data_IF_351855483978
#
_entry.id   IF_351855483978
#
_cell.length_a   1.000
_cell.length_b   1.000
_cell.length_c   1.000
_cell.angle_alpha   90.00
_cell.angle_beta   90.00
_cell.angle_gamma   90.00
#
_symmetry.space_group_name_H-M   'P 1'
#
loop_
_entity.id
_entity.type
_entity.pdbx_description
1 polymer ?
#
# COMPACT_ATOMS: atom_id res chain seq x y z
N UNK A 1 -6.03 15.14 -16.03
CA UNK A 1 -5.55 14.99 -17.54
C UNK A 1 -6.13 14.09 -17.59
N UNK A 2 -5.76 12.53 -17.45
CA UNK A 2 -6.39 11.26 -17.85
C UNK A 2 -8.03 11.46 -17.91
N UNK A 3 -8.90 11.97 -17.25
CA UNK A 3 -10.00 12.08 -17.02
C UNK A 3 -10.52 13.34 -18.64
N UNK A 4 -9.86 14.22 -18.69
CA UNK A 4 -9.76 14.98 -19.75
C UNK A 4 -9.98 14.62 -21.19
N UNK A 5 -8.82 13.97 -21.39
CA UNK A 5 -8.14 12.95 -22.60
C UNK A 5 -9.50 11.70 -23.08
N UNK A 6 -9.95 11.29 -21.86
CA UNK A 6 -11.13 10.06 -21.94
C UNK A 6 -12.56 10.79 -22.43
N UNK A 7 -12.69 12.24 -22.37
CA UNK A 7 -13.95 13.27 -22.61
C UNK A 7 -13.03 13.90 -23.87
N UNK A 8 -12.03 13.44 -24.65
CA UNK A 8 -11.52 14.62 -25.58
C UNK A 8 -11.53 15.96 -25.55
N UNK A 9 -11.88 16.55 -24.43
CA UNK A 9 -11.49 17.87 -24.04
C UNK A 9 -10.35 18.52 -24.77
N UNK A 10 -10.24 20.04 -25.32
CA UNK A 10 -9.15 20.44 -25.53
C UNK A 10 -7.79 20.60 -24.81
N UNK A 11 -6.91 20.96 -25.01
CA UNK A 11 -5.59 21.58 -24.31
C UNK A 11 -5.36 22.40 -22.94
N UNK A 12 -6.92 23.39 -22.99
CA UNK A 12 -7.03 24.44 -22.33
C UNK A 12 -8.07 24.03 -21.23
N UNK A 13 -9.21 23.63 -21.41
CA UNK A 13 -10.14 22.81 -20.68
C UNK A 13 -9.24 21.93 -19.62
N UNK A 14 -8.34 21.43 -20.39
CA UNK A 14 -7.66 20.42 -19.27
C UNK A 14 -6.53 21.02 -18.55
N UNK A 15 -5.81 22.01 -19.01
CA UNK A 15 -4.96 22.77 -18.33
C UNK A 15 -5.31 23.44 -16.75
N UNK A 16 -6.99 24.34 -17.48
CA UNK A 16 -7.78 24.77 -16.26
C UNK A 16 -7.79 23.62 -15.15
N UNK A 17 -8.37 22.86 -15.23
CA UNK A 17 -9.01 21.18 -14.34
C UNK A 17 -7.54 21.29 -13.83
N UNK A 18 -6.25 20.52 -14.08
CA UNK A 18 -5.23 20.07 -13.34
C UNK A 18 -4.92 21.63 -12.81
N UNK A 19 -4.47 22.65 -12.62
CA UNK A 19 -4.20 23.87 -11.91
C UNK A 19 -5.54 23.85 -10.72
N UNK A 20 -6.63 24.06 -10.64
CA UNK A 20 -7.69 23.14 -9.54
C UNK A 20 -7.77 22.08 -9.17
N UNK A 21 -7.27 21.03 -9.91
CA UNK A 21 -7.20 19.55 -8.93
C UNK A 21 -5.82 19.78 -8.17
N UNK A 22 -4.97 20.48 -8.45
CA UNK A 22 -3.68 20.41 -7.69
C UNK A 22 -3.73 21.43 -6.40
N UNK A 23 -4.13 22.47 -6.38
CA UNK A 23 -4.16 23.56 -5.70
C UNK A 23 -5.48 23.11 -4.39
N UNK A 24 -6.17 22.58 -5.05
CA UNK A 24 -7.17 21.66 -4.07
C UNK A 24 -6.98 20.70 -3.20
N UNK A 25 -5.71 20.02 -3.50
CA UNK A 25 -5.45 18.54 -3.60
C UNK A 25 -4.46 18.18 -2.29
N UNK A 26 -3.90 19.12 -2.07
CA UNK A 26 -2.43 18.72 -1.46
C UNK A 26 -2.99 18.86 0.01
N UNK A 27 -2.30 17.94 0.75
CA UNK A 27 -2.70 17.62 2.48
C UNK A 27 -1.43 17.77 2.68
N UNK A 28 -1.34 17.78 4.44
CA UNK A 28 -0.17 17.69 4.90
C UNK A 28 0.26 16.39 4.65
N UNK A 29 1.62 16.08 5.71
CA UNK A 29 1.60 14.63 6.04
C UNK A 29 1.31 14.58 7.08
N UNK A 30 0.77 15.01 8.28
CA UNK A 30 -0.14 14.78 9.83
C UNK A 30 -1.15 13.74 9.30
N UNK A 31 -1.83 13.47 7.97
CA UNK A 31 -2.97 12.56 7.96
C UNK A 31 -2.11 10.75 8.07
N UNK A 32 -0.57 11.12 8.47
CA UNK A 32 -0.36 9.47 8.22
C UNK A 32 0.92 9.83 9.74
N UNK A 33 0.46 10.35 10.47
CA UNK A 33 1.38 10.41 11.74
C UNK A 33 0.70 11.22 12.73
N UNK A 34 1.14 10.39 14.08
CA UNK A 34 0.39 10.37 15.20
C UNK A 34 -0.53 9.07 15.46
N UNK A 35 -2.05 9.43 15.88
CA UNK A 35 -3.00 8.68 16.22
C UNK A 35 -3.42 8.47 14.24
N UNK A 36 -3.43 7.06 13.93
CA UNK A 36 -3.86 7.11 12.51
C UNK A 36 -5.28 6.71 12.38
N UNK A 37 -6.00 8.38 11.85
CA UNK A 37 -7.51 8.28 11.36
C UNK A 37 -7.52 7.92 10.28
N UNK A 38 -9.37 7.80 9.88
CA UNK A 38 -9.74 6.57 8.73
C UNK A 38 -9.56 7.69 7.64
N UNK A 39 -8.76 8.94 7.35
CA UNK A 39 -8.49 10.46 6.43
C UNK A 39 -7.25 9.19 5.60
N UNK A 40 -6.50 8.16 6.03
CA UNK A 40 -5.64 7.65 5.56
C UNK A 40 -6.15 6.87 3.96
N UNK A 41 -7.28 6.17 4.63
CA UNK A 41 -8.04 5.75 3.37
C UNK A 41 -9.03 6.45 2.74
N UNK A 42 -9.60 7.13 3.04
CA UNK A 42 -10.57 8.36 2.24
C UNK A 42 -9.66 9.48 1.26
N UNK A 43 -8.57 9.99 1.60
CA UNK A 43 -7.58 10.86 1.20
C UNK A 43 -7.74 10.82 -0.42
N UNK A 44 -7.05 9.53 -1.06
CA UNK A 44 -7.11 9.26 -2.13
C UNK A 44 -8.71 9.16 -3.39
N UNK A 45 -9.57 8.86 -2.67
CA UNK A 45 -10.66 8.71 -3.29
C UNK A 45 -11.25 10.63 -3.14
N UNK A 46 -10.57 10.94 -2.16
CA UNK A 46 -11.16 12.59 -2.52
C UNK A 46 -10.26 13.61 -3.46
N UNK A 47 -8.98 13.05 -3.66
CA UNK A 47 -8.31 13.70 -4.92
C UNK A 47 -9.11 13.16 -6.29
N UNK A 48 -9.10 11.89 -6.40
CA UNK A 48 -10.45 11.42 -7.18
C UNK A 48 -11.44 12.09 -7.19
N UNK A 49 -12.25 12.41 -6.78
CA UNK A 49 -13.49 13.70 -6.73
C UNK A 49 -13.28 14.51 -6.77
N UNK A 50 -12.24 15.15 -6.46
CA UNK A 50 -11.83 16.74 -6.69
C UNK A 50 -11.25 16.90 -8.40
N UNK A 51 -10.83 15.87 -8.78
CA UNK A 51 -10.47 16.10 -9.96
C UNK A 51 -11.60 16.34 -11.30
N UNK A 52 -12.87 15.51 -10.62
CA UNK A 52 -14.18 15.25 -11.68
C UNK A 52 -14.60 16.41 -11.32
N UNK A 53 -14.93 16.96 -10.27
CA UNK A 53 -15.35 18.64 -10.00
C UNK A 53 -14.21 19.56 -10.53
N UNK A 54 -13.37 19.53 -10.81
CA UNK A 54 -12.26 19.89 -11.37
C UNK A 54 -12.51 20.39 -13.30
N UNK A 55 -12.70 19.12 -14.00
CA UNK A 55 -12.63 18.79 -15.07
C UNK A 55 -14.62 19.67 -15.27
N UNK A 56 -15.37 19.24 -14.58
CA UNK A 56 -16.38 20.03 -14.50
C UNK A 56 -16.74 21.05 -14.54
N UNK A 57 -15.89 22.07 -13.91
CA UNK A 57 -15.90 23.20 -13.77
C UNK A 57 -15.33 23.88 -14.73
N UNK A 58 -14.20 23.28 -15.64
CA UNK A 58 -13.57 23.81 -16.37
C UNK A 58 -14.05 23.51 -18.06
N UNK A 59 -14.85 22.91 -17.91
CA UNK A 59 -16.39 22.24 -19.16
C UNK A 59 -16.85 23.68 -18.67
N UNK A 60 -17.30 24.62 -18.10
CA UNK A 60 -18.19 25.01 -17.99
C UNK A 60 -17.47 26.64 -18.48
N UNK A 61 -16.27 26.89 -18.63
CA UNK A 61 -15.47 27.56 -18.61
C UNK A 61 -15.28 28.48 -17.85
N UNK A 62 -15.44 28.09 -16.54
CA UNK A 62 -14.61 28.26 -15.37
C UNK A 62 -12.86 28.25 -15.63
N UNK A 63 -12.21 29.39 -15.17
CA UNK A 63 -10.50 29.27 -14.73
C UNK A 63 -9.83 29.37 -13.33
N UNK A 64 -8.81 28.60 -13.80
CA UNK A 64 -8.31 28.34 -12.33
C UNK A 64 -7.26 29.36 -11.90
N UNK A 65 -7.01 29.34 -10.37
CA UNK A 65 -5.47 30.02 -9.99
C UNK A 65 -4.47 29.88 -10.91
N UNK A 66 -3.93 30.41 -11.40
CA UNK A 66 -2.16 29.75 -12.76
C UNK A 66 -1.29 31.55 -12.31
N UNK A 67 -0.51 30.67 -12.63
CA UNK A 67 0.40 29.36 -12.78
C UNK A 67 0.32 29.14 -11.58
N UNK A 68 -0.37 27.93 -10.84
CA UNK A 68 -0.93 27.51 -9.65
C UNK A 68 0.49 26.54 -9.25
N UNK A 69 2.04 26.29 -9.72
CA UNK A 69 2.92 25.68 -9.43
C UNK A 69 4.05 26.54 -9.72
N UNK A 70 4.02 27.09 -10.31
CA UNK A 70 5.35 28.40 -10.34
C UNK A 70 5.10 30.08 -9.89
N UNK A 71 4.26 29.89 -9.87
CA UNK A 71 3.64 31.71 -9.48
C UNK A 71 4.08 31.98 -8.39
N UNK A 72 3.88 33.11 -7.96
CA UNK A 72 4.40 34.07 -6.64
C UNK A 72 3.98 33.32 -5.83
N UNK A 73 2.55 32.97 -5.11
CA UNK A 73 1.95 32.18 -4.72
C UNK A 73 1.94 31.02 -4.65
N UNK A 74 2.37 30.45 -5.67
CA UNK A 74 2.41 28.88 -6.40
C UNK A 74 2.67 27.76 -5.04
N UNK A 75 2.70 26.66 -5.62
CA UNK A 75 3.17 25.44 -4.96
C UNK A 75 4.42 25.29 -4.56
N UNK A 76 5.23 25.66 -5.68
CA UNK A 76 6.47 25.43 -5.67
C UNK A 76 6.95 26.73 -4.03
N UNK A 77 7.19 27.98 -4.80
CA UNK A 77 7.78 29.01 -3.74
C UNK A 77 7.21 28.42 -1.99
N UNK A 78 5.42 28.37 -1.99
CA UNK A 78 5.17 27.93 -0.56
C UNK A 78 5.27 27.32 -0.19
N UNK A 79 5.29 25.85 -0.41
CA UNK A 79 5.16 24.77 -0.26
C UNK A 79 6.88 23.98 -0.24
N UNK A 80 6.94 23.45 -1.84
CA UNK A 80 8.46 23.13 -1.18
C UNK A 80 9.66 23.87 -0.69
N UNK A 81 9.30 25.58 -1.12
CA UNK A 81 10.51 26.03 -0.83
C UNK A 81 11.78 26.32 -1.56
N UNK A 82 11.63 25.85 -2.58
CA UNK A 82 12.48 25.97 -3.65
C UNK A 82 12.21 26.69 -4.69
N UNK A 83 13.63 27.17 -5.28
CA UNK A 83 13.20 28.13 -6.79
C UNK A 83 13.39 27.16 -7.81
N UNK A 84 12.15 27.22 -8.86
CA UNK A 84 11.68 26.69 -10.07
C UNK A 84 13.05 26.37 -10.88
N UNK A 85 13.88 26.98 -10.84
CA UNK A 85 14.98 26.41 -11.83
C UNK A 85 15.94 25.36 -11.47
N UNK A 86 15.48 24.80 -9.92
CA UNK A 86 16.28 23.51 -9.46
C UNK A 86 14.72 22.47 -9.31
N UNK A 87 14.38 22.48 -10.10
CA UNK A 87 13.17 21.60 -10.16
C UNK A 87 13.42 20.77 -11.25
N UNK A 88 13.36 19.76 -11.90
CA UNK A 88 13.34 18.70 -13.22
C UNK A 88 11.75 17.75 -12.72
N UNK A 89 11.36 18.37 -14.10
CA UNK A 89 9.94 17.03 -14.41
C UNK A 89 10.11 16.49 -15.32
N UNK A 90 10.24 14.69 -15.15
CA UNK A 90 10.11 14.34 -16.44
C UNK A 90 8.86 14.08 -16.90
N UNK A 91 8.22 14.42 -18.46
CA UNK A 91 6.92 14.37 -18.74
C UNK A 91 7.39 12.92 -19.61
N UNK A 92 7.21 11.79 -19.68
CA UNK A 92 6.68 10.72 -21.22
C UNK A 92 6.89 11.10 -22.11
N UNK A 93 7.46 10.40 -23.34
CA UNK A 93 7.52 11.05 -24.00
C UNK A 93 6.57 10.21 -25.16
N UNK A 94 6.68 10.86 -26.37
CA UNK A 94 5.56 10.25 -27.28
C UNK A 94 5.54 8.21 -27.64
N UNK A 95 4.83 7.63 -27.34
CA UNK A 95 5.28 6.20 -27.77
C UNK A 95 6.00 5.70 -26.41
N UNK A 96 6.63 6.35 -25.68
CA UNK A 96 7.48 5.92 -24.73
C UNK A 96 6.92 4.77 -23.41
N UNK A 97 7.16 3.17 -23.27
CA UNK A 97 6.70 2.66 -22.32
C UNK A 97 6.54 3.09 -21.00
N UNK A 98 5.18 2.55 -20.86
CA UNK A 98 4.15 3.39 -20.03
C UNK A 98 4.84 3.12 -18.22
N UNK A 99 5.87 3.74 -18.27
CA UNK A 99 7.09 3.75 -17.10
C UNK A 99 6.35 3.35 -15.55
N UNK A 100 5.17 4.07 -15.53
CA UNK A 100 4.90 4.73 -14.18
C UNK A 100 3.65 3.29 -13.86
N UNK A 101 3.01 2.09 -14.68
CA UNK A 101 2.80 1.26 -14.91
C UNK A 101 3.62 0.02 -14.74
N UNK A 102 4.51 0.20 -15.77
CA UNK A 102 5.25 -1.26 -15.42
C UNK A 102 6.13 -1.18 -14.18
N UNK A 103 6.26 -0.48 -13.57
CA UNK A 103 7.14 -0.10 -12.56
C UNK A 103 6.30 -0.21 -11.23
N UNK A 104 4.97 -0.43 -11.50
CA UNK A 104 4.41 -0.90 -9.98
C UNK A 104 4.84 -1.93 -9.59
N UNK A 105 4.07 -2.83 -8.73
CA UNK A 105 5.00 -4.08 -7.87
C UNK A 105 3.40 -4.66 -7.09
N UNK A 106 3.55 -5.48 -6.75
CA UNK A 106 2.01 -6.30 -5.90
C UNK A 106 2.10 -6.38 -4.71
N UNK A 107 0.79 -5.92 -4.01
CA UNK A 107 1.10 -6.61 -2.65
C UNK A 107 0.23 -8.25 -2.74
N UNK A 108 0.67 -8.77 -1.93
CA UNK A 108 0.13 -10.30 -1.56
C UNK A 108 -0.67 -10.07 -0.15
N UNK A 109 0.46 -9.49 0.36
CA UNK A 109 -0.32 -9.51 1.76
C UNK A 109 -1.07 -8.21 2.08
N UNK A 110 -2.21 -8.02 3.04
CA UNK A 110 -2.68 -6.64 3.47
C UNK A 110 -2.16 -6.46 4.27
N UNK A 111 -0.81 -5.68 4.61
CA UNK A 111 -0.20 -4.78 5.00
C UNK A 111 0.52 -3.72 4.75
N UNK A 112 1.24 -3.02 5.15
CA UNK A 112 2.38 -1.87 4.72
C UNK A 112 3.17 -2.53 3.91
N UNK A 113 3.72 -1.94 2.60
CA UNK A 113 4.23 -2.45 1.17
C UNK A 113 5.48 -3.22 2.00
N UNK A 114 6.44 -2.34 2.62
CA UNK A 114 7.45 -3.27 3.56
C UNK A 114 7.14 -4.04 4.60
N UNK A 115 6.06 -4.08 4.97
CA UNK A 115 5.68 -5.54 5.61
C UNK A 115 5.45 -6.83 4.74
N UNK A 116 5.18 -6.65 3.05
CA UNK A 116 5.21 -7.97 2.23
C UNK A 116 6.15 -9.11 2.08
N UNK A 117 7.61 -8.77 2.43
CA UNK A 117 9.05 -8.99 2.23
C UNK A 117 9.46 -9.58 3.84
N UNK A 118 8.57 -8.28 5.24
CA UNK A 118 9.10 -9.42 6.45
C UNK A 118 7.92 -10.56 6.50
N UNK A 119 6.74 -10.31 5.92
CA UNK A 119 5.89 -11.92 6.26
C UNK A 119 6.67 -12.97 5.19
N UNK A 120 6.83 -12.77 4.16
CA UNK A 120 7.52 -13.73 3.28
C UNK A 120 8.78 -14.38 3.93
N UNK A 121 9.96 -13.29 4.38
CA UNK A 121 10.53 -14.00 5.33
C UNK A 121 10.52 -15.32 6.50
N UNK A 122 9.48 -13.92 7.77
CA UNK A 122 9.02 -15.00 8.19
C UNK A 122 8.16 -16.44 8.05
N UNK A 123 7.89 -16.51 6.81
CA UNK A 123 7.32 -17.91 6.70
C UNK A 123 8.47 -18.31 5.98
N UNK A 124 10.04 -17.72 5.47
CA UNK A 124 11.18 -18.69 5.43
C UNK A 124 11.35 -19.08 6.66
N UNK A 125 11.66 -18.10 7.54
CA UNK A 125 12.21 -18.56 8.55
C UNK A 125 11.88 -19.77 9.77
N UNK A 126 10.50 -19.46 9.88
CA UNK A 126 9.44 -20.48 10.23
C UNK A 126 10.02 -21.79 9.76
N UNK A 127 10.12 -22.38 9.05
CA UNK A 127 10.43 -23.90 8.05
C UNK A 127 11.52 -24.08 9.11
N UNK A 128 12.69 -23.02 9.51
CA UNK A 128 13.78 -23.17 10.13
C UNK A 128 13.70 -23.49 11.68
N UNK A 129 13.04 -22.89 12.17
CA UNK A 129 12.96 -23.31 13.61
C UNK A 129 11.64 -24.34 14.24
N UNK A 130 12.33 -25.61 15.10
CA UNK A 130 11.42 -26.38 15.86
C UNK A 130 10.70 -25.72 16.84
N UNK A 131 10.59 -25.02 17.24
CA UNK A 131 10.34 -24.65 18.57
C UNK A 131 10.22 -23.40 18.55
N UNK A 132 8.94 -22.90 18.48
CA UNK A 132 8.64 -21.16 18.83
C UNK A 132 9.39 -20.53 20.13
N UNK A 133 8.70 -21.49 20.79
CA UNK A 133 9.30 -21.19 22.64
C UNK A 133 10.82 -21.14 23.04
N UNK A 134 11.30 -21.41 21.74
CA UNK A 134 12.91 -21.31 22.79
C UNK A 134 13.54 -20.24 21.67
N UNK A 135 12.91 -19.14 20.84
CA UNK A 135 13.06 -17.84 20.70
C UNK A 135 13.34 -16.49 21.74
N UNK A 136 14.82 -16.58 21.68
CA UNK A 136 14.68 -15.63 22.96
C UNK A 136 15.21 -14.36 22.14
N UNK A 137 15.73 -14.19 20.83
CA UNK A 137 15.43 -12.52 20.24
C UNK A 137 15.63 -12.78 19.20
N UNK A 138 14.72 -11.47 18.80
CA UNK A 138 14.46 -11.40 17.17
C UNK A 138 15.21 -10.12 16.94
N UNK A 139 15.79 -10.00 15.63
CA UNK A 139 16.89 -8.69 15.32
C UNK A 139 16.14 -8.85 13.78
N UNK A 140 15.38 -7.84 13.13
CA UNK A 140 15.11 -7.30 12.19
C UNK A 140 16.65 -5.82 11.31
N UNK A 141 17.04 -6.35 10.38
CA UNK A 141 18.05 -5.56 9.48
C UNK A 141 17.18 -4.64 8.11
N UNK A 142 16.94 -3.83 8.22
CA UNK A 142 16.38 -3.42 6.90
C UNK A 142 17.01 -2.04 6.38
N UNK A 143 16.21 -1.39 5.39
CA UNK A 143 16.29 0.12 5.15
C UNK A 143 15.97 1.07 6.30
N UNK A 144 16.78 1.84 6.16
CA UNK A 144 16.38 3.39 7.81
C UNK A 144 14.87 3.75 7.78
N UNK A 145 14.48 3.78 6.12
CA UNK A 145 12.60 4.05 5.97
C UNK A 145 11.90 3.20 6.58
N UNK A 146 12.01 1.60 6.48
CA UNK A 146 11.54 0.52 6.94
C UNK A 146 11.97 0.44 8.84
N UNK A 147 13.01 0.88 9.19
CA UNK A 147 12.97 0.87 10.58
C UNK A 147 11.90 1.89 11.31
N UNK A 148 12.61 3.64 11.01
CA UNK A 148 11.85 4.69 11.06
C UNK A 148 10.10 4.25 10.92
N UNK A 149 9.55 3.96 9.78
CA UNK A 149 8.32 4.04 9.64
C UNK A 149 7.27 2.91 10.18
N UNK A 150 8.04 1.30 10.37
CA UNK A 150 7.13 0.29 10.57
C UNK A 150 8.12 0.04 11.65
N UNK A 151 9.21 0.00 12.12
CA UNK A 151 10.25 -0.30 12.70
C UNK A 151 10.15 0.28 13.88
N UNK A 152 10.71 -0.59 15.07
CA UNK A 152 10.97 0.54 16.56
C UNK A 152 12.03 1.25 16.56
N UNK A 153 12.13 1.60 15.24
CA UNK A 153 13.02 3.19 15.12
C UNK A 153 11.85 4.36 14.99
N UNK A 154 10.41 4.05 14.79
CA UNK A 154 9.68 5.20 14.80
C UNK A 154 9.23 5.46 16.28
N UNK A 155 9.65 4.75 17.47
CA UNK A 155 9.80 5.30 18.76
C UNK A 155 8.07 5.32 19.18
N UNK A 156 6.94 4.25 18.08
CA UNK A 156 5.86 4.36 18.47
C UNK A 156 5.20 3.15 19.59
N UNK A 157 4.65 3.46 20.72
CA UNK A 157 4.73 2.64 21.61
C UNK A 157 3.35 1.81 21.23
N UNK A 158 2.49 2.32 20.44
CA UNK A 158 1.48 2.01 19.92
C UNK A 158 1.96 0.38 19.33
N UNK A 159 2.66 0.80 18.30
CA UNK A 159 3.01 -0.54 17.50
C UNK A 159 4.04 -1.87 18.23
N UNK A 160 3.48 -1.83 20.01
CA UNK A 160 3.81 -2.74 20.66
C UNK A 160 2.62 -3.72 21.60
N UNK A 161 1.41 -2.54 21.32
CA UNK A 161 0.22 -2.73 22.11
C UNK A 161 -1.09 -3.13 21.35
N UNK A 162 -1.81 -4.45 21.56
CA UNK A 162 -2.47 -4.76 21.31
C UNK A 162 -3.72 -4.35 21.29
N UNK A 163 -3.47 -3.60 21.74
CA UNK A 163 -5.18 -2.63 21.67
C UNK A 163 -4.93 -1.46 20.59
N UNK A 164 -3.86 -1.52 19.73
CA UNK A 164 -3.73 -0.44 18.41
C UNK A 164 -4.96 -1.45 17.65
N UNK A 165 -4.76 -0.10 16.53
CA UNK A 165 -6.26 -0.34 15.34
C UNK A 165 -5.31 -0.92 14.42
N UNK A 166 -6.17 -1.57 13.28
CA UNK A 166 -5.64 -2.16 12.28
C UNK A 166 -4.44 -1.49 11.57
N UNK A 167 -4.74 0.17 11.51
CA UNK A 167 -4.46 1.18 10.93
C UNK A 167 -2.76 0.91 11.22
N UNK A 168 -2.76 0.77 12.23
CA UNK A 168 -1.29 0.96 13.32
C UNK A 168 0.04 -0.52 12.79
N UNK A 169 -1.05 -1.66 13.09
CA UNK A 169 -0.65 -3.36 13.38
C UNK A 169 -0.15 -3.20 11.74
N UNK A 170 -0.95 -2.83 10.75
CA UNK A 170 -0.50 -3.05 9.08
C UNK A 170 0.76 -2.15 8.78
N UNK A 171 1.24 -1.45 9.67
CA UNK A 171 2.47 -0.25 10.17
C UNK A 171 3.37 -0.73 11.54
N UNK A 172 3.29 -2.07 11.89
CA UNK A 172 4.11 -3.19 12.44
C UNK A 172 4.99 -3.81 12.33
N UNK A 173 6.62 -3.88 11.94
CA UNK A 173 7.19 -4.48 11.31
C UNK A 173 7.05 -6.36 12.45
N UNK A 174 6.83 -5.30 14.04
CA UNK A 174 7.48 -6.07 14.63
C UNK A 174 6.15 -7.39 14.96
N UNK A 175 4.71 -6.77 14.95
CA UNK A 175 3.56 -7.46 14.79
C UNK A 175 3.30 -8.47 13.74
N UNK A 176 4.12 -7.58 12.56
CA UNK A 176 3.73 -8.38 11.44
C UNK A 176 4.47 -9.51 11.53
N UNK A 177 5.85 -9.58 11.58
CA UNK A 177 6.71 -10.87 11.68
C UNK A 177 6.11 -11.80 12.77
N UNK A 178 5.64 -11.20 13.72
CA UNK A 178 5.66 -12.36 15.34
C UNK A 178 4.09 -13.17 14.54
N UNK A 179 3.28 -12.42 14.62
CA UNK A 179 2.23 -13.05 13.36
C UNK A 179 2.22 -14.13 12.49
N UNK A 180 3.07 -13.76 11.46
CA UNK A 180 3.31 -14.52 10.40
C UNK A 180 4.18 -15.46 10.57
N UNK A 181 5.25 -15.13 11.42
CA UNK A 181 6.26 -16.47 11.99
C UNK A 181 5.31 -17.41 12.78
N UNK A 182 4.59 -17.41 13.64
CA UNK A 182 3.48 -18.40 14.35
C UNK A 182 2.96 -18.80 13.06
N UNK A 183 1.79 -18.39 13.03
CA UNK A 183 0.75 -18.70 11.95
C UNK A 183 1.17 -19.63 10.54
N UNK A 184 2.75 -18.86 10.18
CA UNK A 184 2.65 -19.64 8.54
C UNK A 184 1.82 -19.13 8.00
N UNK A 185 0.84 -18.10 7.93
CA UNK A 185 -0.30 -17.95 6.83
C UNK A 185 -0.32 -16.27 7.35
N UNK A 186 -0.86 -15.33 6.35
CA UNK A 186 -0.89 -14.15 7.13
C UNK A 186 -2.76 -13.62 6.20
N UNK A 187 -3.95 -13.51 6.75
CA UNK A 187 -5.24 -13.56 6.22
C UNK A 187 -5.42 -12.00 6.57
N UNK A 188 -6.44 -11.11 5.58
CA UNK A 188 -6.62 -9.57 5.86
C UNK A 188 -7.26 -9.25 7.16
N UNK A 189 -7.92 -10.05 7.80
CA UNK A 189 -8.91 -9.85 8.97
C UNK A 189 -8.52 -11.07 9.84
N UNK A 190 -8.67 -12.41 9.56
CA UNK A 190 -8.22 -12.86 11.04
C UNK A 190 -6.73 -12.95 11.74
N UNK A 191 -5.94 -12.18 10.94
CA UNK A 191 -4.67 -11.96 11.41
C UNK A 191 -4.50 -10.51 12.02
N UNK A 192 -5.89 -10.04 11.93
CA UNK A 192 -5.48 -8.53 12.81
C UNK A 192 -6.36 -8.43 13.89
N UNK A 193 -7.74 -9.95 14.22
CA UNK A 193 -8.75 -9.65 14.88
C UNK A 193 -8.30 -9.83 16.43
N UNK A 194 -9.22 -9.34 17.44
CA UNK A 194 -9.27 -9.24 18.75
C UNK A 194 -8.42 -10.81 19.12
N UNK A 195 -9.30 -11.63 19.10
CA UNK A 195 -8.66 -12.92 19.35
C UNK A 195 -6.98 -13.10 19.14
N UNK A 196 -7.02 -12.76 18.09
CA UNK A 196 -5.17 -13.28 17.36
C UNK A 196 -4.46 -12.09 18.03
N UNK A 197 -4.31 -10.73 18.11
CA UNK A 197 -3.69 -9.66 18.55
C UNK A 197 -3.45 -10.28 20.14
N UNK A 198 -4.35 -10.33 20.77
CA UNK A 198 -3.96 -10.68 22.25
C UNK A 198 -3.76 -11.52 22.62
N UNK A 199 -3.29 -12.90 21.80
CA UNK A 199 -2.60 -13.77 22.59
C UNK A 199 -1.61 -13.74 23.67
N UNK A 200 -1.33 -14.43 24.44
CA UNK A 200 -0.03 -13.85 25.40
C UNK A 200 1.47 -14.46 24.81
N UNK A 201 1.32 -15.44 24.22
CA UNK A 201 2.69 -16.04 23.62
C UNK A 201 3.04 -14.98 22.33
N UNK A 202 1.77 -14.43 21.72
CA UNK A 202 1.81 -13.87 20.34
C UNK A 202 2.73 -12.27 21.24
N UNK A 203 2.27 -11.30 21.75
CA UNK A 203 2.70 -10.43 22.91
C UNK A 203 4.27 -10.55 23.60
N UNK A 204 4.38 -11.80 24.05
CA UNK A 204 5.66 -12.27 24.36
C UNK A 204 6.76 -12.10 23.51
N UNK A 205 6.59 -12.76 22.17
CA UNK A 205 7.31 -12.90 20.73
C UNK A 205 7.26 -11.82 20.43
N UNK A 206 6.31 -10.70 20.25
CA UNK A 206 6.41 -9.22 19.66
C UNK A 206 7.42 -8.58 20.34
N UNK A 207 7.34 -8.65 21.48
CA UNK A 207 7.87 -7.57 22.69
C UNK A 207 9.60 -8.30 22.44
N UNK A 208 9.88 -9.19 21.66
CA UNK A 208 11.28 -9.90 21.80
C UNK A 208 11.72 -9.91 20.13
N UNK A 209 11.11 -8.63 19.25
CA UNK A 209 11.31 -8.30 18.04
C UNK A 209 11.65 -6.97 18.54
N UNK A 210 13.15 -6.26 17.39
CA UNK A 210 13.88 -5.02 17.48
C UNK A 210 13.75 -4.72 16.03
N UNK A 211 13.89 -4.34 15.42
CA UNK A 211 14.36 -3.82 14.05
C UNK A 211 15.22 -3.05 14.14
N UNK A 212 16.62 -2.72 13.17
CA UNK A 212 17.39 -1.67 13.23
C UNK A 212 18.09 -1.19 11.38
N UNK A 213 18.13 -0.14 11.43
CA UNK A 213 18.67 0.62 9.99
C UNK A 213 19.89 -0.53 9.75
N UNK A 214 20.65 -0.26 8.61
CA UNK A 214 21.48 -1.32 7.99
C UNK A 214 21.55 -0.58 6.81
N UNK A 215 23.17 -0.20 6.79
CA UNK A 215 23.75 0.55 5.65
C UNK A 215 23.63 -0.42 4.27
N UNK A 216 23.54 -2.03 4.67
CA UNK A 216 23.83 -2.32 3.64
C UNK A 216 22.68 -2.24 2.45
N UNK A 217 21.40 -2.22 3.56
CA UNK A 217 19.79 -2.52 2.79
C UNK A 217 19.95 -0.89 2.26
N UNK A 218 20.54 0.33 3.16
CA UNK A 218 20.27 1.87 2.64
C UNK A 218 20.95 2.08 0.84
N UNK A 219 21.84 1.06 0.95
CA UNK A 219 22.69 0.81 -0.18
C UNK A 219 21.86 0.05 -1.59
N UNK A 220 21.45 -0.58 -1.39
CA UNK A 220 20.59 -1.35 -2.34
C UNK A 220 19.21 -0.74 -3.06
N UNK A 221 18.64 0.20 -1.93
CA UNK A 221 17.62 0.98 -1.77
C UNK A 221 17.86 2.27 -2.81
N UNK A 222 18.35 2.60 -2.08
CA UNK A 222 18.63 4.40 -2.22
C UNK A 222 20.28 4.64 -3.55
N UNK A 223 20.84 4.22 -3.42
CA UNK A 223 21.75 3.73 -4.54
C UNK A 223 21.49 3.12 -5.79
N UNK A 224 20.06 2.66 -5.80
CA UNK A 224 19.70 2.07 -7.23
C UNK A 224 18.22 3.13 -8.00
N UNK A 225 18.80 3.47 -8.89
CA UNK A 225 17.87 4.30 -9.59
C UNK A 225 16.07 3.34 -10.42
N UNK A 226 17.00 1.83 -10.55
CA UNK A 226 15.88 1.32 -11.09
C UNK A 226 14.52 1.02 -9.81
N UNK A 227 13.61 1.58 -10.52
CA UNK A 227 12.40 1.26 -9.06
C UNK A 227 11.98 -0.34 -9.10
N UNK A 228 12.09 -1.47 -9.91
CA UNK A 228 12.12 -2.61 -9.80
C UNK A 228 13.14 -2.95 -9.47
N UNK A 229 14.35 -2.71 -8.57
CA UNK A 229 15.78 -3.49 -7.93
C UNK A 229 16.02 -2.75 -6.71
N UNK A 230 15.08 -1.47 -6.16
CA UNK A 230 15.77 -1.50 -5.41
C UNK A 230 14.47 -1.82 -4.47
N UNK A 231 15.27 -2.41 -3.71
CA UNK A 231 15.63 -3.89 -2.76
C UNK A 231 14.83 -3.44 -1.61
N UNK A 232 13.79 -3.81 -1.09
CA UNK A 232 12.47 -3.19 0.01
C UNK A 232 12.34 -4.34 1.77
N UNK A 233 13.01 -5.50 1.36
CA UNK A 233 12.97 -6.36 2.48
C UNK A 233 13.97 -6.39 3.61
N UNK A 234 14.68 -7.05 4.04
CA UNK A 234 15.26 -7.42 5.37
C UNK A 234 16.02 -8.70 5.69
N UNK A 235 17.45 -8.45 6.50
CA UNK A 235 17.60 -10.08 7.22
C UNK A 235 17.11 -10.02 8.37
N UNK A 236 16.75 -11.18 8.86
CA UNK A 236 16.29 -11.45 10.08
C UNK A 236 17.55 -12.21 11.15
N UNK A 237 17.88 -12.00 12.33
CA UNK A 237 18.71 -13.05 13.18
C UNK A 237 18.09 -13.20 14.15
N UNK A 238 17.58 -14.15 14.34
CA UNK A 238 16.89 -15.05 15.47
C UNK A 238 17.74 -15.87 16.58
N UNK A 239 17.80 -15.34 17.64
CA UNK A 239 18.49 -15.93 18.92
C UNK A 239 18.04 -16.88 19.42
N UNK A 240 18.00 -18.18 19.81
CA UNK A 240 17.68 -19.28 20.45
C UNK A 240 17.96 -19.23 21.74
N UNK A 241 17.02 -19.64 22.71
CA UNK A 241 18.03 -19.74 24.04
C UNK A 241 19.13 -20.38 24.72
N UNK A 242 19.45 -21.43 23.76
CA UNK A 242 20.62 -22.01 24.26
C UNK A 242 22.09 -21.56 22.71
N UNK A 243 21.42 -19.62 22.82
CA UNK A 243 22.44 -19.16 22.21
C UNK A 243 22.68 -19.29 20.03
N UNK A 244 21.82 -20.44 19.84
CA UNK A 244 21.93 -20.97 18.19
C UNK A 244 21.53 -19.76 17.64
N UNK A 245 21.77 -19.39 16.60
CA UNK A 245 21.31 -17.98 15.48
C UNK A 245 21.16 -18.68 14.19
N UNK A 246 19.18 -18.22 14.07
CA UNK A 246 18.96 -18.50 12.97
C UNK A 246 19.23 -16.81 12.34
N UNK A 247 19.55 -17.21 10.80
CA UNK A 247 20.03 -16.29 10.27
C UNK A 247 18.98 -16.50 8.61
N UNK A 248 18.36 -15.28 7.93
CA UNK A 248 18.07 -15.35 6.96
C UNK A 248 17.11 -13.78 6.50
N UNK A 249 17.19 -13.80 4.73
CA UNK A 249 17.58 -12.71 4.15
C UNK A 249 16.39 -12.73 3.05
N UNK A 250 15.83 -11.39 2.56
CA UNK A 250 14.95 -11.50 1.36
C UNK A 250 14.88 -10.06 0.98
N UNK A 251 15.28 -9.59 -0.17
CA UNK A 251 15.26 -8.44 -0.95
C UNK A 251 14.26 -8.03 -1.41
N UNK A 252 13.02 -9.11 -1.78
CA UNK A 252 11.49 -8.33 -2.83
C UNK A 252 11.10 -9.54 -1.89
N UNK A 253 9.54 -8.60 -1.96
CA UNK A 253 8.45 -9.78 -1.19
C UNK A 253 8.54 -10.27 -2.76
N UNK A 254 8.05 -11.99 -2.19
CA UNK A 254 7.31 -12.95 -3.14
C UNK A 254 6.83 -12.61 -4.32
N UNK A 255 5.37 -11.69 -4.50
CA UNK A 255 4.96 -11.00 -5.36
C UNK A 255 5.52 -10.11 -6.19
N UNK A 256 6.24 -9.75 -5.94
CA UNK A 256 7.28 -8.67 -6.05
C UNK A 256 7.47 -8.84 -8.11
N UNK A 257 7.66 -8.05 -8.83
CA UNK A 257 8.44 -8.41 -9.86
C UNK A 257 9.88 -9.10 -10.38
N UNK A 258 10.74 -8.78 -9.20
CA UNK A 258 11.97 -9.38 -8.97
C UNK A 258 12.06 -10.13 -8.09
N UNK A 259 10.79 -10.24 -7.56
CA UNK A 259 10.71 -11.30 -6.15
C UNK A 259 10.57 -12.66 -6.62
N UNK A 260 9.84 -13.70 -6.08
CA UNK A 260 10.66 -15.79 -6.19
C UNK A 260 8.99 -15.97 -6.90
N UNK A 261 7.78 -15.04 -6.31
CA UNK A 261 6.52 -15.89 -7.11
C UNK A 261 5.87 -14.58 -7.62
N UNK A 262 6.64 -14.32 -8.67
CA UNK A 262 5.78 -12.44 -8.94
C UNK A 262 4.39 -12.60 -9.71
N UNK A 263 3.71 -11.87 -9.26
CA UNK A 263 2.57 -12.32 -9.45
C UNK A 263 2.22 -11.76 -10.95
N UNK A 264 1.18 -12.83 -11.43
CA UNK A 264 0.89 -13.00 -12.96
C UNK A 264 -0.81 -13.40 -12.75
N UNK A 265 -1.55 -12.87 -13.72
CA UNK A 265 -2.97 -13.45 -13.72
C UNK A 265 -3.49 -14.57 -12.81
N UNK A 266 -3.02 -15.01 -12.63
CA UNK A 266 -3.68 -16.34 -11.51
C UNK A 266 -3.22 -16.28 -10.53
N UNK A 267 -2.41 -15.51 -10.06
CA UNK A 267 -2.11 -15.42 -8.45
C UNK A 267 -3.28 -13.76 -8.16
N UNK A 268 -3.50 -13.01 -9.02
CA UNK A 268 -4.43 -11.91 -8.84
C UNK A 268 -5.80 -12.71 -8.53
N UNK A 269 -5.97 -13.92 -9.74
CA UNK A 269 -7.39 -14.63 -9.40
C UNK A 269 -7.64 -15.46 -8.14
N UNK A 270 -6.25 -15.77 -7.60
CA UNK A 270 -6.47 -16.59 -6.32
C UNK A 270 -6.55 -15.66 -4.94
N UNK A 271 -5.88 -14.44 -5.02
CA UNK A 271 -6.03 -13.79 -3.90
C UNK A 271 -7.13 -12.98 -3.97
N UNK A 272 -7.88 -13.05 -4.92
CA UNK A 272 -9.49 -12.57 -4.92
C UNK A 272 -10.39 -13.35 -4.77
N UNK A 273 -10.26 -14.61 -4.67
CA UNK A 273 -10.94 -15.95 -4.08
C UNK A 273 -11.48 -15.19 -2.86
N UNK A 274 -10.73 -15.40 -1.85
CA UNK A 274 -10.59 -15.25 -0.27
C UNK A 274 -11.62 -13.65 -0.04
N UNK A 275 -11.48 -12.62 -0.95
CA UNK A 275 -12.22 -11.62 -0.96
C UNK A 275 -13.46 -11.68 -1.53
N UNK A 276 -13.73 -12.11 -1.96
CA UNK A 276 -15.28 -13.12 -2.51
C UNK A 276 -16.08 -13.77 -2.15
N UNK A 277 -15.21 -14.61 -1.36
CA UNK A 277 -15.49 -15.69 -0.17
C UNK A 277 -16.80 -14.68 0.53
N UNK A 278 -18.35 -15.68 0.62
CA UNK A 278 -19.20 -14.99 1.31
C UNK A 278 -20.39 -13.83 0.90
N UNK A 279 -19.16 -13.02 0.02
CA UNK A 279 -19.78 -12.21 -0.56
C UNK A 279 -20.52 -12.01 -1.78
N UNK A 280 -20.29 -13.26 -2.54
CA UNK A 280 -20.28 -13.11 -4.07
C UNK A 280 -20.50 -14.41 -4.70
N UNK A 281 -21.53 -14.34 -5.57
CA UNK A 281 -21.93 -16.07 -5.82
C UNK A 281 -20.99 -16.70 -6.91
N UNK A 282 -20.82 -18.05 -7.28
CA UNK A 282 -19.75 -18.54 -8.27
C UNK A 282 -20.85 -18.10 -9.88
N UNK A 283 -21.53 -17.45 -10.16
CA UNK A 283 -22.03 -16.70 -11.80
C UNK A 283 -21.63 -15.79 -11.65
N UNK A 284 -21.73 -14.73 -10.61
CA UNK A 284 -21.00 -13.56 -10.36
C UNK A 284 -19.62 -13.41 -10.91
N UNK A 285 -18.87 -14.70 -10.09
CA UNK A 285 -17.32 -14.78 -10.04
C UNK A 285 -16.52 -14.95 -11.38
N UNK A 286 -17.43 -16.03 -12.12
CA UNK A 286 -17.75 -15.97 -13.50
C UNK A 286 -17.75 -14.97 -14.49
N UNK A 287 -18.52 -14.26 -14.22
CA UNK A 287 -18.90 -13.03 -15.06
C UNK A 287 -17.83 -11.60 -14.71
N UNK A 288 -17.76 -11.80 -13.82
CA UNK A 288 -16.76 -10.45 -13.59
C UNK A 288 -15.47 -10.87 -14.15
N UNK A 289 -14.77 -12.35 -13.44
CA UNK A 289 -13.73 -12.77 -14.21
C UNK A 289 -13.86 -12.61 -16.37
N UNK A 290 -14.96 -13.54 -16.50
CA UNK A 290 -15.18 -13.16 -17.95
C UNK A 290 -14.66 -11.79 -18.84
N UNK A 291 -15.40 -10.71 -18.06
CA UNK A 291 -15.33 -9.35 -18.53
C UNK A 291 -13.84 -9.01 -18.07
N UNK A 292 -13.15 -9.66 -17.67
CA UNK A 292 -11.98 -8.71 -17.10
C UNK A 292 -10.80 -9.51 -17.71
N UNK A 293 -11.16 -10.57 -18.18
CA UNK A 293 -10.32 -11.38 -19.30
C UNK A 293 -10.67 -10.61 -20.66
N UNK A 294 -11.88 -9.59 -21.07
CA UNK A 294 -11.97 -9.08 -22.48
C UNK A 294 -11.91 -7.42 -21.82
N UNK A 295 -11.01 -7.07 -21.54
CA UNK A 295 -11.13 -5.35 -21.28
C UNK A 295 -10.86 -4.98 -21.73
N UNK A 296 -9.75 -5.10 -23.05
CA UNK A 296 -9.36 -4.76 -24.25
C UNK A 296 -10.59 -4.50 -25.27
N UNK A 297 -11.46 -5.28 -25.08
CA UNK A 297 -12.71 -5.17 -26.52
C UNK A 297 -13.80 -4.78 -25.72
N UNK A 298 -14.19 -4.58 -24.57
CA UNK A 298 -15.79 -4.45 -24.26
C UNK A 298 -16.26 -3.32 -24.43
N UNK A 299 -17.25 -3.99 -25.25
CA UNK A 299 -18.18 -2.32 -25.53
C UNK A 299 -18.76 -1.49 -24.47
N UNK A 300 -19.22 0.16 -24.51
CA UNK A 300 -19.29 0.59 -23.46
C UNK A 300 -20.39 0.28 -22.61
N UNK A 301 -21.38 -0.59 -23.06
CA UNK A 301 -22.35 -1.50 -21.92
C UNK A 301 -21.78 -2.35 -20.85
N UNK A 302 -20.74 -2.94 -21.74
CA UNK A 302 -19.90 -4.24 -20.52
C UNK A 302 -19.07 -3.32 -19.74
N UNK A 303 -18.70 -2.02 -20.24
CA UNK A 303 -17.76 -1.47 -19.24
C UNK A 303 -18.30 -1.29 -18.06
N UNK A 304 -19.63 -0.66 -18.22
CA UNK A 304 -20.45 -0.77 -16.93
C UNK A 304 -20.74 -1.63 -16.46
N UNK A 305 -20.73 -2.65 -16.39
CA UNK A 305 -20.63 -4.06 -16.18
C UNK A 305 -19.69 -4.75 -14.88
N UNK A 306 -18.86 -3.90 -15.06
CA UNK A 306 -17.25 -4.49 -14.42
C UNK A 306 -17.56 -4.01 -13.03
N UNK A 307 -18.63 -3.29 -12.14
CA UNK A 307 -18.73 -3.44 -10.88
C UNK A 307 -19.47 -4.43 -10.50
N UNK A 308 -18.82 -5.37 -9.18
CA UNK A 308 -19.54 -6.36 -8.68
C UNK A 308 -20.92 -6.22 -7.86
N UNK A 309 -21.80 -7.53 -8.25
CA UNK A 309 -22.40 -7.50 -7.82
C UNK A 309 -22.75 -8.52 -6.40
N UNK A 310 -22.43 -7.96 -5.26
CA UNK A 310 -22.44 -8.71 -4.06
C UNK A 310 -23.95 -9.19 -3.63
N UNK A 311 -24.28 -10.24 -3.07
CA UNK A 311 -25.85 -10.89 -2.61
C UNK A 311 -26.12 -10.26 -1.71
N UNK A 312 -27.16 -9.74 -1.39
CA UNK A 312 -28.31 -9.00 -0.65
C UNK A 312 -27.95 -8.80 0.76
N UNK A 313 -28.12 -10.27 1.22
CA UNK A 313 -28.17 -10.89 2.62
C UNK A 313 -26.33 -11.48 3.23
N UNK A 314 -25.72 -10.94 2.59
CA UNK A 314 -24.30 -11.38 2.30
C UNK A 314 -23.15 -10.02 2.95
N UNK A 315 -23.25 -9.15 2.65
CA UNK A 315 -23.03 -7.75 3.03
C UNK A 315 -23.97 -7.21 4.34
N UNK A 316 -23.18 -7.17 5.32
CA UNK A 316 -23.11 -6.69 6.64
C UNK A 316 -23.40 -4.57 6.44
N UNK A 317 -24.64 -4.18 6.31
CA UNK A 317 -25.00 -3.01 5.98
C UNK A 317 -25.26 -2.41 7.23
N UNK A 318 -25.40 -3.08 8.59
CA UNK A 318 -25.71 -2.35 9.89
C UNK A 318 -24.06 -1.74 10.28
N UNK A 319 -23.44 -2.30 9.50
CA UNK A 319 -21.75 -1.97 9.92
C UNK A 319 -21.43 -0.54 9.43
N UNK A 320 -22.40 -0.01 8.05
CA UNK A 320 -22.45 1.49 7.52
C UNK A 320 -23.74 2.16 8.29
N UNK A 321 -24.24 2.34 9.40
CA UNK A 321 -25.71 3.03 9.80
C UNK A 321 -25.91 4.43 10.20
N UNK A 322 -24.54 4.93 10.00
CA UNK A 322 -24.03 6.17 10.14
C UNK A 322 -24.51 7.11 8.71
N UNK A 323 -25.25 7.79 9.07
CA UNK A 323 -25.46 8.61 7.44
C UNK A 323 -24.93 9.93 7.29
N UNK A 324 -24.20 10.46 6.00
CA UNK A 324 -23.31 11.36 6.10
C UNK A 324 -24.55 12.89 4.77
N UNK A 325 -24.21 13.43 4.85
CA UNK A 325 -25.54 14.42 3.93
C UNK A 325 -25.05 14.21 2.66
N UNK A 326 -24.34 13.29 1.90
CA UNK A 326 -24.52 12.80 0.76
C UNK A 326 -24.56 11.26 0.40
#
# INVERSE_FOLDING_TARGET
SALGKLLKLDTETIYQAIQWSAHTSIFTRQGRKGQLSSWKAYAPGLVGKNAIDAIDRAMRGDTSPSPVWEGDYGIIPILVKKDNKDLSIELPEKDEPRAGILGTFTKEHSAGYHGNSIIDLAFNVRKKIKDLKQVKKINIYSKEYTHIVMGSGSNDKEKYSPLASRETLDHSAMYIFAVALEDGEWHHEKSYSDERKNRKETIELWNKIETFESERWNKKYYDEPDPLKKAQGAEVEIILNDGEKIVDQLEFANAHPSGKTPFKRAEYINKMKPLFKDMVNNKEDVRFLNLVENLATLEPEEVKQLNISCDKNKINFEKNSIKGIF
#
